data_IF_306500713345
#
_entry.id   IF_306500713345
#
_cell.length_a   1.000
_cell.length_b   1.000
_cell.length_c   1.000
_cell.angle_alpha   90.00
_cell.angle_beta   90.00
_cell.angle_gamma   90.00
#
_symmetry.space_group_name_H-M   'P 1'
#
loop_
_entity.id
_entity.type
_entity.pdbx_description
1 polymer ?
#
# COMPACT_ATOMS: atom_id res chain seq x y z
N UNK A 1 16.31 7.51 13.34
CA UNK A 1 15.31 6.99 13.09
C UNK A 1 14.05 7.97 12.65
N UNK A 2 13.16 8.50 12.41
CA UNK A 2 12.11 9.07 12.67
C UNK A 2 11.68 9.03 13.77
N UNK A 3 12.14 9.87 15.07
CA UNK A 3 12.03 9.52 16.20
C UNK A 3 10.30 10.18 16.71
N UNK A 4 9.98 10.09 16.37
CA UNK A 4 8.88 10.41 16.24
C UNK A 4 7.97 9.12 16.57
N UNK A 5 8.92 8.66 15.34
CA UNK A 5 7.68 6.77 15.88
C UNK A 5 8.07 6.24 16.39
N UNK A 6 9.06 5.88 17.56
CA UNK A 6 9.92 4.94 18.04
C UNK A 6 8.86 4.66 19.62
N UNK A 7 7.75 5.48 19.42
CA UNK A 7 6.81 4.48 20.46
C UNK A 7 6.23 3.34 19.46
N UNK A 8 5.52 3.53 18.61
CA UNK A 8 4.82 2.44 17.93
C UNK A 8 6.02 1.01 17.73
N UNK A 9 7.29 1.16 17.93
CA UNK A 9 7.67 -0.33 18.06
C UNK A 9 8.10 -0.90 19.30
N UNK A 10 6.94 -0.86 20.01
CA UNK A 10 6.68 -1.50 20.95
C UNK A 10 5.20 -2.37 20.38
N UNK A 11 5.42 -3.57 20.23
CA UNK A 11 4.36 -4.01 19.95
C UNK A 11 3.69 -4.13 18.24
N UNK A 12 2.62 -4.56 17.22
CA UNK A 12 2.68 -5.08 16.41
C UNK A 12 2.95 -4.43 15.06
N UNK A 13 3.16 -2.95 15.57
CA UNK A 13 3.86 -2.16 14.61
C UNK A 13 5.53 -2.35 14.74
N UNK A 14 5.80 -2.81 15.23
CA UNK A 14 7.61 -3.34 15.43
C UNK A 14 7.49 -4.13 13.80
N UNK A 15 7.10 -4.54 13.35
CA UNK A 15 7.13 -5.57 11.90
C UNK A 15 7.32 -4.68 10.71
N UNK A 16 6.55 -3.33 10.98
CA UNK A 16 6.38 -2.03 9.96
C UNK A 16 7.61 -1.16 10.02
N UNK A 17 8.63 -1.10 11.29
CA UNK A 17 10.11 -0.44 11.49
C UNK A 17 11.02 0.03 10.39
N UNK A 18 11.06 -1.19 9.65
CA UNK A 18 12.21 -1.37 8.66
C UNK A 18 11.16 -0.15 6.92
N UNK A 19 10.34 0.05 6.93
CA UNK A 19 9.42 0.51 5.60
C UNK A 19 9.83 1.84 5.74
N UNK A 20 9.94 2.72 6.80
CA UNK A 20 10.26 4.25 6.16
C UNK A 20 11.68 4.45 6.98
N UNK A 21 12.67 5.65 6.52
CA UNK A 21 13.96 5.62 7.11
C UNK A 21 14.06 7.50 7.05
N UNK A 22 15.49 7.75 7.22
CA UNK A 22 15.66 9.02 6.77
C UNK A 22 16.92 8.81 6.09
N UNK A 23 17.13 9.77 5.15
CA UNK A 23 18.72 10.09 3.92
C UNK A 23 19.39 9.83 5.13
N UNK A 24 19.64 10.34 6.42
CA UNK A 24 20.93 10.60 6.90
C UNK A 24 21.22 9.46 7.50
N UNK A 25 19.92 8.40 8.07
CA UNK A 25 20.10 6.92 8.43
C UNK A 25 20.69 6.63 7.86
N UNK A 26 20.28 6.66 6.18
CA UNK A 26 20.73 6.01 5.40
C UNK A 26 22.38 6.11 4.89
N UNK A 27 22.91 7.13 4.96
CA UNK A 27 24.03 7.86 4.88
C UNK A 27 25.13 7.21 5.93
N UNK A 28 24.84 7.24 7.17
CA UNK A 28 25.53 6.86 8.75
C UNK A 28 25.79 5.17 8.25
N UNK A 29 24.74 4.23 7.23
CA UNK A 29 25.91 2.66 7.32
C UNK A 29 26.54 2.50 5.83
N UNK A 30 26.42 1.18 5.43
CA UNK A 30 27.53 0.99 4.51
C UNK A 30 27.19 1.78 3.25
N UNK A 31 27.85 1.88 2.19
CA UNK A 31 27.83 2.43 1.21
C UNK A 31 26.99 1.08 -0.06
N UNK A 32 26.91 -0.30 0.19
CA UNK A 32 25.41 -1.06 0.37
C UNK A 32 24.11 -0.90 0.56
N UNK A 33 24.11 0.37 1.53
CA UNK A 33 22.63 1.09 2.34
C UNK A 33 22.31 2.24 1.44
N UNK A 34 23.34 2.38 0.10
CA UNK A 34 23.14 3.40 -0.62
C UNK A 34 22.73 2.82 -2.28
N UNK A 35 22.72 1.60 -2.58
CA UNK A 35 22.24 0.68 -3.31
C UNK A 35 20.59 0.95 -3.75
N UNK A 36 20.42 1.60 -5.00
CA UNK A 36 19.22 0.83 -5.15
C UNK A 36 18.08 2.22 -4.17
N UNK A 37 18.17 3.29 -3.86
CA UNK A 37 18.22 4.61 -3.86
C UNK A 37 17.57 5.58 -4.49
N UNK A 38 16.24 5.60 -5.15
CA UNK A 38 15.89 6.06 -6.41
C UNK A 38 14.71 7.56 -5.85
N UNK A 39 14.88 8.75 -6.24
CA UNK A 39 14.06 9.70 -5.82
C UNK A 39 12.43 9.37 -6.56
N UNK A 40 11.78 9.49 -5.35
CA UNK A 40 10.32 8.73 -6.12
C UNK A 40 9.57 9.24 -7.11
N UNK A 41 9.78 10.69 -7.28
CA UNK A 41 9.28 11.31 -8.88
C UNK A 41 10.11 11.08 -9.94
N UNK A 42 11.14 10.57 -9.84
CA UNK A 42 11.75 9.46 -10.80
C UNK A 42 11.85 7.72 -11.07
N UNK A 43 11.51 7.09 -10.28
CA UNK A 43 10.81 6.12 -9.78
C UNK A 43 9.29 5.32 -10.71
N UNK A 44 8.79 6.90 -10.60
CA UNK A 44 7.23 7.14 -10.73
C UNK A 44 7.30 7.88 -12.40
N UNK A 45 8.32 7.78 -12.90
CA UNK A 45 8.37 8.38 -14.31
C UNK A 45 8.19 7.33 -15.37
N UNK A 46 7.84 7.33 -16.71
CA UNK A 46 7.40 6.25 -17.54
C UNK A 46 8.33 5.29 -17.73
N UNK A 47 9.56 5.85 -18.23
CA UNK A 47 11.09 4.54 -18.30
C UNK A 47 11.48 3.92 -16.80
N UNK A 48 11.09 4.62 -15.87
CA UNK A 48 11.63 4.05 -14.76
C UNK A 48 10.79 2.74 -13.92
N UNK A 49 9.46 3.21 -14.12
CA UNK A 49 8.24 2.33 -13.98
C UNK A 49 8.46 1.35 -14.58
N UNK A 50 8.05 1.32 -15.78
CA UNK A 50 8.38 0.55 -17.15
C UNK A 50 9.07 -0.60 -16.56
N UNK A 51 10.77 -0.01 -16.43
CA UNK A 51 11.84 -0.89 -15.70
C UNK A 51 11.34 -2.17 -14.58
N UNK A 52 11.02 -0.74 -13.43
CA UNK A 52 10.04 -1.76 -12.17
C UNK A 52 9.35 -2.75 -12.99
N UNK A 53 8.23 -2.36 -13.11
CA UNK A 53 7.33 -3.31 -13.53
C UNK A 53 7.85 -4.86 -14.41
N UNK A 54 8.72 -4.62 -15.58
CA UNK A 54 9.53 -5.42 -16.49
C UNK A 54 10.11 -6.20 -14.93
N UNK A 55 11.01 -5.52 -14.27
CA UNK A 55 12.10 -6.14 -13.15
C UNK A 55 11.01 -7.45 -12.24
N UNK A 56 9.72 -6.75 -11.83
CA UNK A 56 8.44 -7.38 -11.07
C UNK A 56 8.03 -8.81 -11.86
N UNK A 57 8.19 -8.72 -13.24
CA UNK A 57 7.65 -9.47 -14.37
C UNK A 57 8.55 -10.71 -14.31
N UNK A 58 9.81 -10.37 -14.32
CA UNK A 58 10.53 -11.67 -14.40
C UNK A 58 10.53 -12.61 -13.07
N UNK A 59 9.79 -12.59 -12.23
CA UNK A 59 9.61 -13.56 -11.26
C UNK A 59 8.56 -14.59 -11.42
N UNK A 60 7.44 -14.08 -12.69
CA UNK A 60 6.41 -15.11 -12.95
C UNK A 60 6.38 -15.76 -13.85
N UNK A 61 7.56 -15.54 -15.28
CA UNK A 61 7.47 -15.73 -16.15
C UNK A 61 8.03 -17.36 -16.14
N UNK A 62 7.12 -18.32 -16.28
CA UNK A 62 7.34 -19.62 -16.29
C UNK A 62 8.23 -20.25 -17.77
N UNK A 63 9.08 -20.69 -16.96
CA UNK A 63 9.87 -21.57 -17.69
C UNK A 63 9.24 -22.96 -18.39
N UNK A 64 8.23 -21.98 -19.43
CA UNK A 64 7.44 -23.45 -20.18
C UNK A 64 8.44 -23.96 -21.19
N UNK A 65 8.72 -25.10 -21.78
CA UNK A 65 9.48 -25.90 -22.68
C UNK A 65 8.22 -25.80 -23.82
N UNK A 66 7.07 -25.09 -24.01
CA UNK A 66 6.13 -25.13 -24.34
C UNK A 66 5.78 -23.92 -25.12
N UNK A 67 6.65 -22.90 -25.11
CA UNK A 67 6.98 -22.03 -26.19
C UNK A 67 6.25 -21.46 -27.31
N UNK A 68 5.59 -22.62 -27.99
CA UNK A 68 5.55 -22.44 -28.96
C UNK A 68 3.78 -22.09 -29.13
N UNK A 69 3.27 -21.83 -28.40
CA UNK A 69 1.74 -21.52 -28.71
C UNK A 69 1.29 -20.12 -28.24
N UNK A 70 1.84 -19.83 -27.00
CA UNK A 70 1.12 -18.38 -26.35
C UNK A 70 2.74 -17.50 -26.10
N UNK A 71 2.91 -16.60 -26.63
CA UNK A 71 3.73 -15.80 -26.41
C UNK A 71 3.28 -14.41 -25.38
N UNK A 72 2.47 -14.75 -24.64
CA UNK A 72 2.25 -13.73 -23.94
C UNK A 72 2.61 -13.57 -22.65
N UNK A 73 3.77 -12.53 -21.74
CA UNK A 73 4.01 -12.64 -20.94
C UNK A 73 2.85 -12.03 -19.75
N UNK A 74 3.41 -12.20 -18.45
CA UNK A 74 2.43 -12.11 -17.26
C UNK A 74 1.89 -10.17 -17.99
N UNK A 75 0.56 -10.19 -17.29
CA UNK A 75 -0.49 -9.50 -17.78
C UNK A 75 0.26 -7.76 -17.41
N UNK A 76 0.48 -7.03 -18.20
CA UNK A 76 1.37 -5.67 -17.28
C UNK A 76 0.53 -4.83 -16.39
N UNK A 77 -0.89 -4.65 -16.96
CA UNK A 77 -1.81 -4.08 -16.05
C UNK A 77 -1.52 -4.41 -14.30
N UNK A 78 -1.96 -5.79 -14.71
CA UNK A 78 -2.27 -6.97 -13.09
C UNK A 78 -0.33 -6.24 -12.30
N UNK A 79 0.78 -6.43 -13.28
CA UNK A 79 1.99 -6.46 -12.53
C UNK A 79 2.20 -4.58 -11.83
N UNK A 80 1.65 -3.95 -12.53
CA UNK A 80 1.55 -2.63 -11.76
C UNK A 80 0.57 -2.35 -11.01
N UNK A 81 -0.59 -3.07 -11.03
CA UNK A 81 -1.75 -3.31 -9.91
C UNK A 81 -0.85 -3.78 -9.00
N UNK A 82 0.02 -4.93 -8.96
CA UNK A 82 0.90 -5.99 -7.76
C UNK A 82 1.85 -4.94 -7.22
N UNK A 83 2.73 -4.16 -8.22
CA UNK A 83 4.30 -3.17 -7.75
C UNK A 83 3.69 -2.10 -6.91
N UNK A 84 2.28 -1.93 -7.30
CA UNK A 84 1.86 -0.56 -6.97
C UNK A 84 1.15 -1.09 -5.06
N UNK A 85 1.07 -2.18 -4.94
CA UNK A 85 0.62 -2.28 -3.01
C UNK A 85 2.05 -2.05 -2.69
N UNK A 86 3.15 -2.66 -3.18
CA UNK A 86 4.70 -2.73 -2.33
C UNK A 86 4.72 -0.95 -1.70
N UNK A 87 4.59 0.23 -3.08
CA UNK A 87 4.92 1.23 -2.41
C UNK A 87 3.48 2.12 -1.37
N UNK A 88 2.09 1.48 -1.56
CA UNK A 88 0.57 2.13 -1.34
C UNK A 88 0.94 1.29 0.29
N UNK A 89 1.28 -0.09 0.41
CA UNK A 89 1.55 -0.51 2.17
C UNK A 89 2.54 -0.10 2.59
N UNK A 90 3.61 0.68 2.05
CA UNK A 90 4.72 1.32 2.78
C UNK A 90 4.07 2.77 3.10
N UNK A 91 3.28 3.43 1.78
CA UNK A 91 2.92 4.63 2.17
C UNK A 91 1.84 4.92 3.63
N UNK A 92 0.42 3.62 3.75
CA UNK A 92 -0.65 3.96 4.67
C UNK A 92 0.05 3.43 5.56
N UNK A 93 0.45 2.14 5.65
CA UNK A 93 0.53 1.31 7.27
C UNK A 93 1.06 1.91 7.77
N UNK A 94 2.34 2.23 7.99
CA UNK A 94 3.34 3.21 9.32
C UNK A 94 2.40 4.40 9.36
N UNK A 95 2.39 5.46 8.30
CA UNK A 95 1.80 6.78 8.67
C UNK A 95 0.59 6.39 9.23
N UNK A 96 -0.40 5.87 8.56
CA UNK A 96 -1.59 5.88 9.34
C UNK A 96 -1.19 5.51 11.14
N UNK A 97 -0.77 4.30 11.49
CA UNK A 97 -0.61 4.15 12.63
C UNK A 97 0.21 5.43 13.34
N UNK A 98 1.01 5.91 12.56
CA UNK A 98 1.66 7.09 13.08
C UNK A 98 0.65 8.63 13.63
N UNK A 99 -0.24 8.70 12.56
CA UNK A 99 -1.06 9.80 12.71
C UNK A 99 -2.58 9.59 13.80
N UNK A 100 -2.74 8.31 13.62
CA UNK A 100 -3.82 7.69 14.80
C UNK A 100 -3.64 7.30 16.36
N UNK A 101 -1.83 6.90 16.30
CA UNK A 101 -1.99 6.40 17.88
C UNK A 101 -0.84 7.97 18.23
N UNK A 102 -0.42 8.87 17.43
CA UNK A 102 0.74 9.71 17.89
C UNK A 102 -0.01 10.74 17.30
N UNK A 103 -0.86 11.20 16.69
CA UNK A 103 -1.36 12.27 16.06
C UNK A 103 -0.16 12.80 15.93
N UNK A 104 -0.01 11.80 14.64
CA UNK A 104 1.66 12.74 13.93
C UNK A 104 1.46 12.34 12.57
N UNK A 105 1.50 13.36 11.85
CA UNK A 105 1.79 13.22 10.32
C UNK A 105 3.02 12.80 9.89
N UNK A 106 3.42 12.08 8.91
CA UNK A 106 4.73 11.82 8.22
C UNK A 106 4.50 12.79 6.81
N UNK A 107 5.88 13.10 5.94
CA UNK A 107 5.80 14.17 5.59
C UNK A 107 6.01 13.47 3.77
N UNK A 108 4.88 12.80 4.01
CA UNK A 108 5.12 11.74 2.16
C UNK A 108 5.08 12.58 1.01
N UNK A 109 5.34 13.70 0.91
CA UNK A 109 5.53 14.50 -0.55
C UNK A 109 6.20 13.75 -1.67
N UNK A 110 5.88 13.36 -2.56
CA UNK A 110 6.69 13.11 -3.50
C UNK A 110 8.28 13.82 -3.61
N UNK A 111 8.13 15.11 -3.54
CA UNK A 111 9.48 15.96 -3.87
C UNK A 111 10.76 15.61 -2.51
N UNK A 112 10.24 14.95 -1.49
CA UNK A 112 11.09 14.76 -0.62
C UNK A 112 11.51 12.98 -0.42
N UNK A 113 10.85 12.47 -1.21
CA UNK A 113 10.76 11.06 -0.67
C UNK A 113 11.09 10.13 -2.24
N UNK A 114 12.39 9.29 -1.24
CA UNK A 114 12.58 8.50 -2.16
C UNK A 114 12.45 6.93 -2.20
N UNK A 115 12.70 5.98 -2.46
CA UNK A 115 12.41 4.33 -2.67
C UNK A 115 13.45 3.80 -2.56
N UNK A 116 13.58 2.87 -1.92
CA UNK A 116 14.54 1.77 -1.82
C UNK A 116 13.99 0.62 -2.79
N UNK A 117 14.42 0.43 -4.09
CA UNK A 117 14.14 -0.72 -5.11
C UNK A 117 14.69 -2.03 -4.56
N UNK A 118 14.03 -3.46 -4.50
CA UNK A 118 14.62 -4.38 -4.17
C UNK A 118 15.21 -5.46 -5.42
N UNK A 119 15.46 -6.59 -5.15
CA UNK A 119 15.81 -6.95 -6.22
C UNK A 119 14.87 -7.47 -7.39
N UNK A 120 13.93 -7.24 -7.33
CA UNK A 120 12.49 -7.42 -8.20
C UNK A 120 11.94 -6.00 -8.96
N UNK A 121 12.89 -4.79 -8.40
CA UNK A 121 12.41 -3.38 -8.30
C UNK A 121 11.12 -3.20 -8.24
N UNK A 122 11.04 -4.15 -7.13
CA UNK A 122 9.68 -3.10 -6.13
C UNK A 122 10.11 -2.71 -5.14
N UNK A 123 9.22 -1.85 -4.53
CA UNK A 123 9.66 -0.83 -3.58
C UNK A 123 9.69 -1.48 -2.00
N UNK A 124 10.86 -1.11 -1.30
CA UNK A 124 10.91 -2.38 -0.06
C UNK A 124 10.86 -1.21 1.21
N UNK A 125 11.46 -0.30 1.20
CA UNK A 125 11.79 0.86 1.98
C UNK A 125 11.53 2.16 1.40
N UNK A 126 10.62 3.35 1.92
CA UNK A 126 10.57 5.06 1.94
C UNK A 126 11.48 5.31 2.53
N UNK A 127 12.50 6.28 1.92
CA UNK A 127 13.33 7.11 2.74
C UNK A 127 12.92 8.53 2.45
N UNK A 128 12.56 9.53 3.39
CA UNK A 128 12.44 11.01 3.90
C UNK A 128 14.06 11.66 3.67
N UNK A 129 13.82 12.55 2.66
CA UNK A 129 15.42 13.90 3.01
C UNK A 129 14.99 14.73 4.04
N UNK A 130 16.41 14.98 4.35
CA UNK A 130 16.18 15.40 5.86
C UNK A 130 15.21 16.72 5.64
N UNK A 131 15.36 17.42 4.22
CA UNK A 131 14.67 18.38 4.38
C UNK A 131 12.91 18.00 4.87
N UNK A 132 12.65 17.11 4.47
CA UNK A 132 11.49 16.76 4.50
C UNK A 132 10.58 17.53 6.18
N UNK A 133 12.10 16.83 7.41
CA UNK A 133 11.87 17.14 8.66
C UNK A 133 11.09 15.57 9.11
N UNK A 134 10.79 16.17 9.89
CA UNK A 134 9.96 14.76 11.58
C UNK A 134 8.49 14.89 11.28
N UNK A 135 7.95 15.67 9.86
CA UNK A 135 6.73 15.51 10.08
C UNK A 135 6.01 16.65 10.92
N UNK A 136 5.02 16.50 11.16
CA UNK A 136 4.01 17.40 12.09
C UNK A 136 2.85 16.95 13.00
N UNK A 137 3.03 17.28 14.36
CA UNK A 137 1.84 16.49 15.42
C UNK A 137 0.29 17.79 14.55
N UNK A 138 -0.92 17.22 14.77
CA UNK A 138 -1.58 17.90 14.96
C UNK A 138 -2.02 18.40 15.89
N UNK A 139 -2.36 20.09 15.32
CA UNK A 139 -2.98 20.93 16.58
C UNK A 139 -3.56 20.40 17.66
N UNK A 140 -3.74 20.85 18.98
CA UNK A 140 -4.05 20.55 20.43
C UNK A 140 -5.50 21.07 19.94
N UNK A 141 -5.59 22.28 18.95
CA UNK A 141 -6.64 22.96 19.13
C UNK A 141 -8.14 22.53 18.48
N UNK A 142 -7.75 21.41 17.38
CA UNK A 142 -8.56 20.48 16.37
C UNK A 142 -9.17 20.01 17.51
N UNK A 143 -9.08 19.45 19.16
CA UNK A 143 -9.72 18.77 19.48
C UNK A 143 -11.04 19.01 19.77
N UNK A 144 -11.13 20.54 19.99
CA UNK A 144 -12.11 21.34 19.71
C UNK A 144 -13.45 21.83 18.85
N UNK A 145 -12.13 21.30 17.55
CA UNK A 145 -12.72 21.12 16.25
C UNK A 145 -14.09 21.03 16.48
N UNK A 146 -15.65 20.98 15.18
CA UNK A 146 -16.57 20.13 14.94
C UNK A 146 -15.55 19.26 13.89
N UNK A 147 -16.79 17.65 14.18
CA UNK A 147 -16.22 16.31 13.29
C UNK A 147 -15.84 16.32 12.35
N UNK A 148 -16.51 17.13 11.31
CA UNK A 148 -15.89 17.66 9.77
C UNK A 148 -14.23 18.29 9.86
N UNK A 149 -14.25 19.25 10.11
CA UNK A 149 -12.94 20.08 10.51
C UNK A 149 -11.72 18.97 11.19
N UNK A 150 -12.07 17.93 12.04
CA UNK A 150 -11.08 16.58 12.72
C UNK A 150 -10.43 16.43 11.67
N UNK A 151 -11.91 15.87 11.17
CA UNK A 151 -11.35 14.61 9.74
C UNK A 151 -10.74 15.57 8.81
N UNK A 152 -10.83 16.57 7.88
CA UNK A 152 -10.00 17.16 7.47
C UNK A 152 -8.60 17.51 7.76
N UNK A 153 -7.81 18.19 8.90
CA UNK A 153 -6.88 18.20 9.55
C UNK A 153 -6.13 17.33 9.40
N UNK A 154 -6.80 15.73 10.04
CA UNK A 154 -6.22 14.69 10.44
C UNK A 154 -5.73 13.96 8.71
N UNK A 155 -6.93 13.80 7.84
CA UNK A 155 -6.42 13.21 6.89
C UNK A 155 -6.48 13.62 5.56
N UNK A 156 -6.40 15.08 5.41
CA UNK A 156 -6.42 16.10 3.83
C UNK A 156 -4.97 15.78 3.67
N UNK A 157 -3.72 15.91 4.39
CA UNK A 157 -2.74 15.91 3.84
C UNK A 157 -2.30 14.54 3.75
N UNK A 158 -2.67 13.24 4.41
CA UNK A 158 -2.43 12.03 3.96
C UNK A 158 -3.12 11.37 2.78
N UNK A 159 -4.67 12.42 2.28
CA UNK A 159 -5.10 11.87 1.57
C UNK A 159 -4.52 11.85 -0.04
N UNK A 160 -3.71 13.35 0.40
CA UNK A 160 -3.47 14.14 -0.91
C UNK A 160 -1.59 13.36 -1.36
N UNK A 161 -0.67 12.93 -0.28
CA UNK A 161 -0.08 12.18 -0.42
C UNK A 161 -0.25 11.17 -1.63
N UNK A 162 -1.03 10.27 -0.94
CA UNK A 162 -1.82 8.85 -1.87
C UNK A 162 -1.76 9.06 -3.07
N UNK A 163 -2.92 10.64 -3.10
CA UNK A 163 -3.41 10.85 -4.53
C UNK A 163 -2.24 11.12 -5.43
N UNK A 164 -1.76 11.97 -5.03
CA UNK A 164 -0.52 12.66 -5.69
C UNK A 164 0.53 11.30 -6.34
N UNK A 165 0.40 10.04 -5.69
CA UNK A 165 0.98 8.69 -6.31
C UNK A 165 0.71 8.50 -7.54
N UNK A 166 -1.30 7.83 -7.12
CA UNK A 166 -2.25 6.97 -7.85
C UNK A 166 -2.05 8.17 -9.30
N UNK A 167 -2.35 9.25 -8.66
CA UNK A 167 -1.95 10.18 -10.52
C UNK A 167 -1.10 9.90 -11.18
N UNK A 168 0.10 9.10 -10.45
CA UNK A 168 1.24 9.25 -11.54
C UNK A 168 0.83 7.81 -11.84
N UNK A 169 0.20 6.86 -11.38
CA UNK A 169 0.28 5.64 -11.71
C UNK A 169 -0.67 5.43 -12.99
N UNK A 170 -1.95 6.17 -12.79
CA UNK A 170 -3.01 5.50 -13.56
C UNK A 170 -2.48 6.11 -15.46
N UNK A 171 -1.42 6.80 -15.77
CA UNK A 171 -1.22 6.99 -17.01
C UNK A 171 -0.62 5.78 -17.90
N UNK A 172 0.01 5.04 -16.99
CA UNK A 172 0.50 3.99 -17.02
C UNK A 172 0.02 2.80 -17.55
N UNK A 173 -1.63 2.81 -17.55
CA UNK A 173 -2.98 1.44 -17.85
C UNK A 173 -3.66 2.07 -18.10
N UNK A 174 -4.61 0.71 -18.25
CA UNK A 174 -5.79 1.01 -18.56
C UNK A 174 -6.84 1.02 -16.98
N UNK A 175 -6.04 0.81 -16.10
CA UNK A 175 -6.92 0.69 -14.91
C UNK A 175 -7.26 1.68 -14.49
N UNK A 176 -8.65 2.34 -13.96
CA UNK A 176 -8.91 3.28 -13.33
C UNK A 176 -8.81 3.41 -12.03
N UNK A 177 -7.90 4.47 -11.47
CA UNK A 177 -7.46 5.13 -10.30
C UNK A 177 -8.46 4.25 -8.98
N UNK A 178 -9.50 4.38 -8.93
CA UNK A 178 -10.57 3.36 -8.23
C UNK A 178 -9.53 1.86 -7.84
N UNK A 179 -8.83 1.24 -8.88
CA UNK A 179 -7.95 0.34 -8.46
C UNK A 179 -7.32 0.29 -7.66
N UNK A 180 -6.14 1.65 -7.85
CA UNK A 180 -5.15 1.67 -6.91
C UNK A 180 -5.65 2.31 -5.63
N UNK A 181 -6.78 3.15 -5.60
CA UNK A 181 -7.45 3.52 -4.31
C UNK A 181 -8.35 2.12 -3.70
N UNK A 182 -8.24 1.07 -4.21
CA UNK A 182 -8.94 -0.51 -3.29
C UNK A 182 -7.73 -0.98 -2.97
N UNK A 183 -6.48 -0.85 -3.67
CA UNK A 183 -5.14 -1.44 -3.05
C UNK A 183 -5.10 -0.78 -2.05
N UNK A 184 -4.69 0.90 -2.02
CA UNK A 184 -4.39 1.59 -0.74
C UNK A 184 -5.00 1.24 0.36
N UNK A 185 -6.52 1.35 0.21
CA UNK A 185 -7.82 1.08 1.34
C UNK A 185 -8.05 -0.46 2.03
N UNK A 186 -7.26 -1.39 1.16
CA UNK A 186 -7.23 -2.72 1.77
C UNK A 186 -6.23 -2.31 2.93
N UNK A 187 -4.87 -1.65 2.99
CA UNK A 187 -3.94 -1.10 4.24
C UNK A 187 -4.56 -0.83 5.20
N UNK A 188 -5.30 0.34 4.67
CA UNK A 188 -6.26 1.31 5.95
C UNK A 188 -6.93 0.05 6.52
N UNK A 189 -7.85 -0.75 5.81
CA UNK A 189 -8.51 -1.09 6.54
C UNK A 189 -7.85 -2.61 7.49
N UNK A 190 -7.22 -3.10 7.09
CA UNK A 190 -5.90 -4.07 7.69
C UNK A 190 -5.90 -3.15 8.83
N UNK A 191 -4.90 -2.29 8.83
CA UNK A 191 -4.38 -1.24 10.14
C UNK A 191 -5.23 -0.80 10.76
N UNK A 192 -6.54 -0.63 10.55
CA UNK A 192 -7.89 -0.52 11.73
C UNK A 192 -8.43 -1.48 12.20
N UNK A 193 -8.53 -2.41 12.09
CA UNK A 193 -8.89 -3.83 12.14
C UNK A 193 -7.78 -4.14 13.27
N UNK A 194 -6.69 -4.53 12.75
CA UNK A 194 -5.57 -4.80 13.66
C UNK A 194 -5.72 -3.49 14.95
N UNK A 195 -5.66 -2.40 14.75
CA UNK A 195 -5.41 -1.63 15.79
C UNK A 195 -6.87 -2.08 16.78
N UNK A 196 -7.94 -2.18 16.52
CA UNK A 196 -9.22 -2.12 17.27
C UNK A 196 -9.13 -3.61 18.14
N UNK A 197 -8.79 -4.61 17.31
CA UNK A 197 -8.01 -6.21 17.90
C UNK A 197 -7.18 -5.93 18.85
N UNK A 198 -6.43 -5.22 19.02
CA UNK A 198 -5.30 -4.34 19.85
C UNK A 198 -5.77 -3.53 21.32
N UNK A 199 -7.42 -3.05 21.00
CA UNK A 199 -7.87 -2.47 21.92
C UNK A 199 -7.73 -0.90 21.84
N UNK A 200 -7.22 -0.30 20.68
CA UNK A 200 -7.04 0.71 20.28
C UNK A 200 -8.39 1.13 19.79
N UNK A 201 -9.44 0.83 20.14
CA UNK A 201 -10.78 1.13 19.10
C UNK A 201 -11.26 2.56 19.09
N UNK A 202 -10.59 3.25 20.27
CA UNK A 202 -10.89 4.93 20.60
C UNK A 202 -10.24 5.63 19.36
N UNK A 203 -8.41 5.32 19.45
CA UNK A 203 -7.48 6.01 18.52
C UNK A 203 -7.88 5.26 17.15
N UNK A 204 -8.91 4.26 16.65
CA UNK A 204 -9.32 3.82 15.09
C UNK A 204 -10.39 4.86 14.82
N UNK A 205 -11.29 5.26 15.28
CA UNK A 205 -12.71 5.51 15.42
C UNK A 205 -11.77 7.06 14.28
N UNK A 206 -11.35 7.74 14.20
CA UNK A 206 -11.34 8.75 13.18
C UNK A 206 -11.23 8.11 11.68
N UNK A 207 -10.28 7.00 12.01
CA UNK A 207 -10.25 5.71 10.44
C UNK A 207 -11.52 5.49 10.27
N UNK A 208 -12.44 5.03 10.91
CA UNK A 208 -13.67 4.41 10.59
C UNK A 208 -14.84 5.39 10.11
N UNK A 209 -14.54 6.27 10.87
CA UNK A 209 -15.49 7.44 10.70
C UNK A 209 -15.54 8.43 9.18
N UNK A 210 -13.61 8.30 9.23
CA UNK A 210 -13.54 8.70 7.79
C UNK A 210 -14.26 7.90 6.35
N UNK A 211 -13.84 6.28 6.45
CA UNK A 211 -14.60 5.40 5.73
C UNK A 211 -16.03 5.20 5.76
N UNK A 212 -16.89 5.79 7.04
CA UNK A 212 -18.31 6.08 6.56
C UNK A 212 -18.87 7.47 5.80
N UNK A 213 -17.55 8.62 6.16
CA UNK A 213 -18.16 9.66 5.29
C UNK A 213 -17.96 9.87 3.77
N UNK A 214 -18.92 9.78 3.33
CA UNK A 214 -19.10 9.71 1.33
C UNK A 214 -18.19 11.20 0.50
N UNK A 215 -19.08 11.70 1.38
CA UNK A 215 -18.44 13.41 0.83
C UNK A 215 -17.49 14.14 1.71
N UNK A 216 -16.00 14.48 1.63
CA UNK A 216 -14.77 15.09 2.02
C UNK A 216 -14.99 16.90 2.33
N UNK A 217 -14.77 17.13 3.40
CA UNK A 217 -15.08 18.73 3.76
C UNK A 217 -14.72 19.59 2.56
N UNK A 218 -14.01 19.59 1.78
CA UNK A 218 -13.37 20.02 0.84
C UNK A 218 -14.73 19.83 -0.80
N UNK A 219 -15.76 19.17 -0.70
CA UNK A 219 -16.92 18.57 -1.58
C UNK A 219 -16.28 17.60 -2.65
N UNK A 220 -14.76 17.06 -2.30
CA UNK A 220 -14.42 16.10 -3.10
C UNK A 220 -15.33 14.45 -2.52
N UNK A 221 -15.32 13.52 -3.61
CA UNK A 221 -15.95 12.15 -3.08
C UNK A 221 -14.60 11.81 -2.12
N UNK A 222 -14.98 11.05 -0.98
CA UNK A 222 -13.95 10.33 -0.12
C UNK A 222 -14.20 9.13 -0.81
N UNK A 223 -12.49 8.85 -1.64
CA UNK A 223 -11.86 7.65 -1.88
C UNK A 223 -11.92 6.50 -1.29
N UNK A 224 -11.80 6.40 0.15
CA UNK A 224 -12.30 5.31 1.18
C UNK A 224 -13.07 5.22 1.65
N UNK A 225 -14.62 5.41 1.16
CA UNK A 225 -15.70 5.40 1.30
C UNK A 225 -15.96 4.14 1.14
N UNK A 226 -16.07 3.78 2.09
CA UNK A 226 -16.81 2.32 2.47
C UNK A 226 -16.28 1.16 1.36
N UNK A 227 -15.09 1.09 1.54
CA UNK A 227 -13.62 0.40 0.81
C UNK A 227 -13.90 -1.19 0.59
N UNK A 228 -14.66 -1.77 1.66
CA UNK A 228 -15.36 -3.26 1.48
C UNK A 228 -16.78 -3.34 1.73
N UNK A 229 -17.26 -4.04 1.33
CA UNK A 229 -18.87 -4.30 1.91
C UNK A 229 -19.09 -6.07 2.20
N UNK A 230 -19.77 -6.14 3.29
CA UNK A 230 -20.23 -7.41 4.07
C UNK A 230 -21.29 -8.03 2.56
N UNK A 231 -20.88 -9.41 2.57
CA UNK A 231 -22.24 -10.10 1.13
C UNK A 231 -22.15 -11.27 2.07
N UNK A 232 -23.10 -11.87 1.69
CA UNK A 232 -23.35 -13.42 2.25
C UNK A 232 -23.40 -13.96 0.37
N UNK A 233 -22.60 -15.31 0.33
CA UNK A 233 -22.61 -15.81 -0.40
C UNK A 233 -23.50 -16.89 -1.13
N UNK A 234 -24.05 -17.73 -2.03
CA UNK A 234 -24.67 -18.97 -2.22
C UNK A 234 -24.96 -19.79 -1.30
N UNK A 235 -23.95 -20.10 -0.05
CA UNK A 235 -24.24 -21.11 0.63
C UNK A 235 -24.58 -20.41 2.26
N UNK A 236 -24.78 -19.21 2.07
CA UNK A 236 -24.96 -18.43 3.36
C UNK A 236 -24.11 -18.33 4.48
N UNK A 237 -22.59 -18.03 3.58
CA UNK A 237 -21.51 -17.59 4.75
C UNK A 237 -21.43 -16.32 4.76
N UNK A 238 -20.45 -15.60 5.49
CA UNK A 238 -20.49 -13.93 5.12
C UNK A 238 -19.09 -13.63 5.08
N UNK A 239 -19.03 -12.65 3.92
CA UNK A 239 -17.56 -12.35 3.24
C UNK A 239 -17.51 -10.68 3.33
N UNK A 240 -16.45 -10.05 3.79
CA UNK A 240 -16.65 -8.61 3.34
C UNK A 240 -15.19 -8.61 2.51
N UNK A 241 -15.25 -8.83 0.96
CA UNK A 241 -14.54 -8.66 0.38
C UNK A 241 -14.24 -6.92 -0.22
N UNK A 242 -13.29 -6.41 -0.98
CA UNK A 242 -13.30 -4.81 -1.29
C UNK A 242 -14.50 -5.03 -2.31
N UNK A 243 -13.97 -3.88 -2.93
CA UNK A 243 -15.93 -3.66 -3.81
C UNK A 243 -15.06 -3.38 -5.15
N UNK A 244 -13.54 -3.30 -5.49
CA UNK A 244 -12.83 -3.33 -6.58
C UNK A 244 -11.60 -4.18 -6.67
N UNK A 245 -12.12 -4.94 -7.77
CA UNK A 245 -10.79 -5.95 -7.97
C UNK A 245 -9.68 -5.23 -8.80
N UNK A 246 -8.54 -6.04 -7.37
CA UNK A 246 -6.92 -5.73 -8.10
C UNK A 246 -6.41 -6.16 -9.36
N UNK A 247 -7.20 -6.87 -9.37
CA UNK A 247 -6.59 -7.86 -11.24
C UNK A 247 -5.74 -8.89 -10.75
N UNK A 248 -5.21 -8.83 -9.50
CA UNK A 248 -3.91 -9.89 -9.43
C UNK A 248 -4.06 -11.42 -10.37
N UNK A 249 -5.43 -11.69 -9.85
CA UNK A 249 -5.22 -13.08 -10.44
C UNK A 249 -5.13 -13.10 -11.76
N UNK A 250 -4.95 -11.90 -13.18
CA UNK A 250 -4.56 -12.22 -14.17
C UNK A 250 -3.01 -12.56 -14.57
N UNK A 251 -1.95 -12.58 -13.34
CA UNK A 251 -1.10 -12.97 -13.36
C UNK A 251 -1.56 -14.65 -12.21
N UNK A 252 -0.80 -15.42 -13.77
CA UNK A 252 -1.10 -16.62 -13.28
C UNK A 252 -0.74 -18.07 -11.98
N UNK A 253 -0.11 -17.72 -11.91
CA UNK A 253 0.85 -17.82 -10.54
C UNK A 253 0.09 -18.02 -9.93
N UNK A 254 -0.40 -16.40 -8.88
CA UNK A 254 -0.61 -16.06 -7.95
C UNK A 254 -2.42 -16.13 -7.56
N UNK A 255 -3.41 -16.21 -8.74
CA UNK A 255 -4.50 -16.35 -8.00
C UNK A 255 -5.38 -15.16 -7.92
N UNK A 256 -6.70 -15.71 -6.93
CA UNK A 256 -7.00 -14.53 -6.35
C UNK A 256 -6.46 -14.02 -4.90
N UNK A 257 -6.57 -12.46 -4.56
CA UNK A 257 -6.28 -12.29 -3.25
C UNK A 257 -7.34 -13.08 -1.70
N UNK A 258 -7.02 -12.45 -0.73
CA UNK A 258 -8.11 -13.18 -0.09
C UNK A 258 -9.40 -12.88 0.67
N UNK A 259 -9.00 -11.54 0.31
CA UNK A 259 -11.02 -10.47 -0.05
C UNK A 259 -11.12 -10.28 -1.52
N UNK A 260 -10.68 -10.60 -2.34
CA UNK A 260 -10.90 -10.46 -3.78
C UNK A 260 -12.84 -10.77 -4.14
N UNK A 261 -13.34 -9.40 -4.57
CA UNK A 261 -14.91 -9.81 -4.77
C UNK A 261 -14.97 -10.58 -5.97
N UNK A 262 -14.35 -11.58 -6.89
CA UNK A 262 -14.38 -12.16 -7.75
C UNK A 262 -14.20 -13.36 -6.75
N UNK A 263 -13.56 -14.13 -5.71
CA UNK A 263 -13.31 -14.91 -5.36
C UNK A 263 -14.65 -15.59 -4.43
N UNK A 264 -16.05 -14.93 -4.20
CA UNK A 264 -16.92 -15.35 -3.58
C UNK A 264 -18.00 -16.07 -4.23
N UNK A 265 -18.22 -15.89 -5.09
CA UNK A 265 -19.21 -17.32 -6.00
C UNK A 265 -18.04 -17.91 -7.74
N UNK A 266 -16.92 -17.30 -7.66
CA UNK A 266 -16.29 -17.96 -8.94
C UNK A 266 -15.53 -19.21 -8.05
N UNK A 267 -15.21 -20.00 -9.38
CA UNK A 267 -14.04 -21.28 -8.73
C UNK A 267 -13.06 -20.31 -8.47
N UNK A 268 -11.92 -21.15 -7.60
CA UNK A 268 -10.72 -21.18 -7.28
C UNK A 268 -9.84 -20.77 -8.69
N UNK A 269 -9.03 -19.70 -8.81
CA UNK A 269 -8.09 -19.36 -10.01
C UNK A 269 -7.55 -20.10 -10.32
N UNK A 270 -6.78 -20.39 -10.97
CA UNK A 270 -6.27 -21.98 -11.54
C UNK A 270 -4.57 -21.13 -11.08
N UNK A 271 -3.81 -21.82 -10.18
CA UNK A 271 -2.46 -21.65 -9.89
C UNK A 271 -1.83 -22.82 -10.59
N UNK A 272 -0.88 -22.00 -11.74
CA UNK A 272 0.22 -22.82 -12.53
C UNK A 272 0.89 -23.30 -11.36
N UNK A 273 1.37 -24.77 -11.29
CA UNK A 273 2.84 -25.13 -10.64
C UNK A 273 3.78 -24.92 -10.96
N UNK A 274 4.39 -23.78 -10.10
CA UNK A 274 5.48 -22.82 -10.80
C UNK A 274 6.69 -23.64 -9.27
N UNK A 275 7.86 -23.71 -9.95
CA UNK A 275 8.69 -23.99 -8.84
C UNK A 275 8.61 -22.85 -7.85
N UNK A 276 8.98 -23.53 -6.19
CA UNK A 276 8.77 -22.94 -5.40
C UNK A 276 9.54 -21.55 -5.63
N UNK A 277 8.68 -19.83 -5.63
CA UNK A 277 9.52 -19.08 -5.55
C UNK A 277 9.83 -18.86 -4.10
N UNK A 278 11.38 -18.69 -4.15
CA UNK A 278 11.45 -18.91 -2.93
C UNK A 278 11.33 -17.95 -1.83
N UNK A 279 9.89 -18.10 -1.37
CA UNK A 279 9.20 -16.74 -0.87
C UNK A 279 9.80 -16.56 0.76
N UNK A 280 10.56 -17.44 1.14
CA UNK A 280 11.50 -17.01 2.37
C UNK A 280 12.57 -15.60 2.11
N UNK A 281 13.04 -15.73 0.86
CA UNK A 281 13.80 -13.90 0.79
C UNK A 281 12.78 -13.07 1.23
N UNK A 282 11.65 -13.24 0.81
CA UNK A 282 10.69 -11.93 1.44
C UNK A 282 9.92 -12.10 2.48
N UNK A 283 10.72 -11.51 3.92
CA UNK A 283 10.22 -11.04 4.91
C UNK A 283 9.16 -10.50 5.22
N UNK A 284 8.87 -9.52 4.15
CA UNK A 284 7.59 -8.01 3.51
C UNK A 284 6.66 -8.83 3.19
N UNK A 285 6.51 -10.58 2.51
CA UNK A 285 5.07 -11.05 2.24
C UNK A 285 4.07 -10.90 3.21
N UNK A 286 5.36 -11.76 4.89
CA UNK A 286 3.98 -11.83 6.05
C UNK A 286 3.73 -10.52 6.67
N UNK A 287 4.09 -9.53 6.25
CA UNK A 287 3.47 -8.04 7.15
C UNK A 287 2.75 -7.37 6.29
N UNK A 288 2.61 -7.47 4.78
CA UNK A 288 1.75 -6.91 3.44
C UNK A 288 0.37 -7.42 3.33
N UNK A 289 -0.02 -8.73 4.55
CA UNK A 289 -0.74 -9.46 4.47
C UNK A 289 -0.80 -10.59 3.33
N UNK A 290 -1.56 -11.52 3.22
CA UNK A 290 -1.55 -12.82 1.86
C UNK A 290 -2.10 -12.41 0.63
N UNK A 291 -2.07 -10.96 0.52
CA UNK A 291 -2.36 -10.82 -0.42
C UNK A 291 -1.10 -9.92 -1.66
N UNK A 292 -0.25 -10.28 -1.06
CA UNK A 292 1.09 -9.99 -1.77
C UNK A 292 2.05 -11.42 -2.12
N UNK A 293 1.48 -12.64 -1.34
CA UNK A 293 1.94 -13.64 -1.17
C UNK A 293 1.73 -14.94 -2.37
#
# INVERSE_FOLDING_TARGET
MIDALSPLFAGPMVAYRDLITTYTQVQEGDEASLQRVVPARDVLSPGWLAACIAAHGMQYETSSADAASHHSGPDEQALLSQWSKYLLSSMVSLPLAANLLLDHQLPLELRHLSLRLGEHGVVTQLILDDAAGQGASLPAEIESADEATRLQARFQGYLAHLEAVIERLVPHTALGPKVFWSNAAHYFVYIVGMLEEQGWVAQAAPARQLMATRILADGRRNPLYQPVSDVMDRHGERHTPRKVCCVRYRIECLGYCSNCPLSIERAPARRAQTRRVDQRANSRAALIGSDLS
#
